data_IF_039035817882
#
_entry.id   IF_039035817882
#
_cell.length_a   1.000
_cell.length_b   1.000
_cell.length_c   1.000
_cell.angle_alpha   90.00
_cell.angle_beta   90.00
_cell.angle_gamma   90.00
#
_symmetry.space_group_name_H-M   'P 1'
#
loop_
_entity.id
_entity.type
_entity.pdbx_description
1 polymer ?
#
# COMPACT_ATOMS: atom_id res chain seq x y z
N UNK A 1 15.70 -4.28 13.22
CA UNK A 1 15.14 -3.20 13.44
C UNK A 1 13.92 -2.65 12.44
N UNK A 2 14.25 -2.48 11.13
CA UNK A 2 13.39 -2.58 9.92
C UNK A 2 12.70 -4.28 9.58
N UNK A 3 12.69 -5.23 9.85
CA UNK A 3 11.33 -6.15 10.12
C UNK A 3 10.55 -5.80 11.48
N UNK A 4 10.77 -5.45 12.33
CA UNK A 4 9.77 -5.09 13.28
C UNK A 4 8.84 -3.60 12.53
N UNK A 5 9.87 -3.17 12.44
CA UNK A 5 9.00 -2.12 11.32
C UNK A 5 7.61 -2.55 10.35
N UNK A 6 8.18 -2.95 10.20
CA UNK A 6 7.51 -4.07 8.48
C UNK A 6 6.14 -4.57 9.07
N UNK A 7 6.51 -5.60 10.41
CA UNK A 7 5.54 -6.15 10.83
C UNK A 7 4.76 -5.23 11.68
N UNK A 8 4.93 -4.31 11.86
CA UNK A 8 3.83 -3.60 12.56
C UNK A 8 2.94 -2.71 11.92
N UNK A 9 4.00 -1.77 10.78
CA UNK A 9 2.96 -1.51 9.58
C UNK A 9 2.27 -2.32 8.98
N UNK A 10 2.47 -3.49 8.27
CA UNK A 10 1.68 -4.24 7.91
C UNK A 10 0.64 -4.77 8.78
N UNK A 11 0.75 -4.82 9.84
CA UNK A 11 -0.67 -5.48 11.22
C UNK A 11 -1.43 -3.95 11.52
N UNK A 12 -0.71 -2.69 11.30
CA UNK A 12 -1.80 -1.89 11.51
C UNK A 12 -2.35 -1.65 9.98
N UNK A 13 -1.79 -1.65 8.93
CA UNK A 13 -2.84 -1.67 7.57
C UNK A 13 -3.87 -3.08 7.82
N UNK A 14 -3.75 -4.03 7.81
CA UNK A 14 -4.54 -4.97 8.19
C UNK A 14 -6.01 -4.67 9.05
N UNK A 15 -5.37 -4.00 10.26
CA UNK A 15 -6.43 -3.67 11.35
C UNK A 15 -7.30 -2.33 10.49
N UNK A 16 -6.49 -1.72 9.69
CA UNK A 16 -7.60 -0.67 9.12
C UNK A 16 -8.47 -1.70 7.96
N UNK A 17 -7.83 -2.43 7.24
CA UNK A 17 -8.44 -3.06 6.21
C UNK A 17 -9.67 -3.81 7.16
N UNK A 18 -9.57 -4.62 7.86
CA UNK A 18 -10.40 -4.95 8.47
C UNK A 18 -11.41 -4.44 9.07
N UNK A 19 -10.96 -2.93 9.95
CA UNK A 19 -12.11 -1.82 10.31
C UNK A 19 -13.01 -1.48 9.22
N UNK A 20 -12.54 -1.58 7.73
CA UNK A 20 -13.55 -1.54 6.60
C UNK A 20 -14.62 -2.16 6.28
N UNK A 21 -14.40 -3.55 7.09
CA UNK A 21 -15.05 -4.58 6.66
C UNK A 21 -16.16 -3.98 7.68
N UNK A 22 -15.53 -4.08 9.22
CA UNK A 22 -16.49 -3.39 10.16
C UNK A 22 -17.43 -2.73 10.30
N UNK A 23 -16.94 -1.46 9.56
CA UNK A 23 -17.65 -0.33 9.73
C UNK A 23 -19.12 -0.09 8.94
N UNK A 24 -18.40 -0.65 7.26
CA UNK A 24 -20.06 -1.21 6.55
C UNK A 24 -20.77 -2.22 7.22
N UNK A 25 -20.26 -3.58 7.44
CA UNK A 25 -21.23 -4.08 8.42
C UNK A 25 -22.42 -3.16 9.66
N UNK A 26 -21.49 -2.93 10.14
CA UNK A 26 -22.20 -2.15 11.09
C UNK A 26 -23.11 -0.73 10.25
N UNK A 27 -23.03 -0.16 9.47
CA UNK A 27 -23.98 0.52 8.66
C UNK A 27 -24.88 -0.04 8.32
N UNK A 28 -24.69 -1.50 7.66
CA UNK A 28 -26.07 -2.28 7.10
C UNK A 28 -26.71 -3.03 8.20
N UNK A 29 -26.40 -2.69 9.28
CA UNK A 29 -27.14 -3.74 10.57
C UNK A 29 -26.68 -4.80 10.08
N UNK A 30 -25.47 -5.53 9.88
CA UNK A 30 -25.32 -6.86 9.74
C UNK A 30 -24.62 -6.82 11.11
N UNK A 31 -24.83 -8.47 11.75
CA UNK A 31 -23.78 -8.65 12.81
C UNK A 31 -22.46 -8.88 12.55
N UNK A 32 -21.71 -8.52 13.49
CA UNK A 32 -20.45 -8.49 13.95
C UNK A 32 -19.84 -9.15 15.02
N UNK A 33 -19.21 -10.55 14.91
CA UNK A 33 -19.38 -11.52 16.02
C UNK A 33 -18.19 -10.90 17.17
N UNK A 34 -16.78 -11.22 15.93
CA UNK A 34 -15.91 -10.79 16.70
C UNK A 34 -14.72 -9.70 16.10
N UNK A 35 -14.09 -9.04 16.87
CA UNK A 35 -12.68 -8.08 16.06
C UNK A 35 -11.86 -8.40 16.65
N UNK A 36 -10.92 -8.89 15.66
CA UNK A 36 -9.79 -9.02 16.44
C UNK A 36 -8.27 -8.33 15.83
N UNK A 37 -7.20 -7.80 16.15
CA UNK A 37 -6.05 -7.79 15.89
C UNK A 37 -4.97 -8.96 15.86
N UNK A 38 -4.81 -9.27 14.97
CA UNK A 38 -3.70 -10.14 14.93
C UNK A 38 -4.76 -12.20 15.20
N UNK A 39 -3.70 -12.99 14.58
CA UNK A 39 -4.48 -13.93 14.69
C UNK A 39 -4.53 -15.00 15.75
N UNK A 40 -5.55 -15.45 16.70
CA UNK A 40 -5.47 -16.17 17.86
C UNK A 40 -5.57 -17.46 18.35
N UNK A 41 -4.33 -18.65 17.20
CA UNK A 41 -4.91 -19.89 17.78
C UNK A 41 -4.82 -20.25 18.93
N UNK A 42 -5.71 -21.33 19.76
CA UNK A 42 -6.14 -21.82 20.61
C UNK A 42 -6.48 -20.63 21.74
N UNK A 43 -5.76 -19.44 21.65
CA UNK A 43 -5.93 -18.31 22.75
C UNK A 43 -6.03 -17.09 22.68
N UNK A 44 -6.15 -16.28 23.04
CA UNK A 44 -6.20 -14.28 22.99
C UNK A 44 -5.19 -13.79 23.92
N UNK A 45 -4.27 -12.92 23.26
CA UNK A 45 -3.32 -12.13 24.42
C UNK A 45 -4.59 -11.35 25.09
N UNK A 46 -5.48 -10.60 24.78
CA UNK A 46 -6.54 -9.78 25.62
C UNK A 46 -7.83 -10.25 24.89
N UNK A 47 -9.05 -10.65 25.42
CA UNK A 47 -10.28 -9.76 25.06
C UNK A 47 -10.78 -9.62 25.74
N UNK A 48 -11.84 -8.49 25.18
CA UNK A 48 -12.77 -8.00 25.92
C UNK A 48 -14.46 -7.82 25.03
N UNK A 49 -15.04 -8.16 25.99
CA UNK A 49 -16.74 -7.75 25.73
C UNK A 49 -17.46 -7.34 26.82
N UNK A 50 -18.48 -6.63 25.93
CA UNK A 50 -19.44 -5.97 26.35
C UNK A 50 -20.66 -6.26 26.89
N UNK A 51 -21.39 -6.57 28.17
CA UNK A 51 -22.50 -7.06 28.43
C UNK A 51 -23.10 -6.55 29.57
N UNK A 52 -24.62 -6.80 29.98
CA UNK A 52 -24.82 -5.95 31.33
C UNK A 52 -24.53 -4.62 31.93
N UNK A 53 -24.19 -3.83 30.99
CA UNK A 53 -23.33 -2.23 30.93
C UNK A 53 -22.38 -2.41 31.25
N UNK A 54 -21.42 -3.45 31.34
CA UNK A 54 -20.04 -3.53 31.97
C UNK A 54 -18.67 -3.94 31.03
N UNK A 55 -17.78 -4.13 30.74
CA UNK A 55 -16.85 -4.45 30.26
C UNK A 55 -16.42 -5.43 30.59
N UNK A 56 -16.14 -6.87 30.19
CA UNK A 56 -15.59 -7.99 30.70
C UNK A 56 -14.23 -8.40 30.18
N UNK A 57 -13.11 -8.06 30.59
CA UNK A 57 -11.49 -8.31 29.87
C UNK A 57 -10.85 -9.83 30.69
N UNK A 58 -10.56 -10.48 29.61
CA UNK A 58 -9.81 -11.75 29.79
C UNK A 58 -8.41 -11.50 29.19
N UNK A 59 -7.40 -11.96 30.16
CA UNK A 59 -6.56 -12.07 29.30
C UNK A 59 -5.38 -13.45 29.51
N UNK A 60 -4.73 -13.66 28.61
CA UNK A 60 -4.12 -15.01 28.20
C UNK A 60 -5.51 -16.49 28.16
N UNK A 61 -6.45 -15.71 27.79
CA UNK A 61 -7.47 -17.01 27.84
C UNK A 61 -7.71 -17.10 26.54
N UNK A 62 -8.17 -18.70 26.81
CA UNK A 62 -8.44 -19.76 25.85
C UNK A 62 -9.80 -19.30 24.95
N UNK A 63 -9.64 -19.58 23.67
CA UNK A 63 -10.86 -18.94 22.79
C UNK A 63 -12.36 -19.72 23.76
N UNK A 64 -13.42 -18.76 22.98
CA UNK A 64 -14.67 -19.12 23.50
C UNK A 64 -15.19 -20.27 22.38
N UNK A 65 -15.57 -21.11 22.75
CA UNK A 65 -16.02 -22.43 22.15
C UNK A 65 -17.14 -21.55 21.09
N UNK A 66 -17.64 -22.12 19.82
CA UNK A 66 -18.66 -21.36 19.22
C UNK A 66 -20.18 -21.92 20.22
N UNK A 67 -21.51 -20.65 19.61
CA UNK A 67 -22.83 -20.96 20.28
C UNK A 67 -23.47 -22.32 19.49
N UNK A 68 -22.93 -22.96 19.68
CA UNK A 68 -23.55 -24.50 18.95
C UNK A 68 -23.92 -25.81 19.79
N UNK A 69 -24.39 -26.58 19.41
CA UNK A 69 -24.53 -27.84 19.97
C UNK A 69 -24.49 -29.25 19.27
N UNK A 70 -24.48 -30.34 19.50
CA UNK A 70 -24.74 -31.45 18.87
C UNK A 70 -25.84 -32.01 18.14
N UNK A 71 -25.98 -31.44 16.96
CA UNK A 71 -27.25 -32.38 16.65
C UNK A 71 -27.53 -33.60 17.22
N UNK A 72 -28.84 -34.12 17.64
CA UNK A 72 -28.91 -35.52 18.51
C UNK A 72 -29.72 -36.39 17.15
N UNK A 73 -29.52 -37.79 16.90
CA UNK A 73 -30.57 -38.68 16.70
C UNK A 73 -31.35 -39.39 17.14
N UNK A 74 -32.68 -39.88 16.52
CA UNK A 74 -34.01 -39.99 17.83
C UNK A 74 -33.30 -41.03 18.10
N UNK A 75 -32.37 -41.50 18.89
CA UNK A 75 -31.90 -42.25 20.13
C UNK A 75 -31.20 -41.49 20.96
N UNK A 76 -31.00 -39.93 20.61
CA UNK A 76 -30.01 -39.37 21.51
C UNK A 76 -28.73 -39.13 21.57
N UNK A 77 -28.26 -39.84 20.18
CA UNK A 77 -26.67 -39.79 19.97
C UNK A 77 -26.38 -38.98 18.92
N UNK A 78 -25.23 -38.32 18.95
CA UNK A 78 -24.30 -37.26 18.25
C UNK A 78 -24.65 -37.68 16.53
N UNK A 79 -25.54 -36.84 16.16
CA UNK A 79 -25.58 -36.79 14.19
C UNK A 79 -24.07 -37.05 13.89
N UNK A 80 -23.92 -37.91 13.15
CA UNK A 80 -22.41 -37.51 12.05
C UNK A 80 -22.61 -37.52 10.47
N UNK A 81 -21.80 -36.48 10.13
CA UNK A 81 -21.69 -36.53 8.78
C UNK A 81 -21.30 -37.83 7.95
N UNK A 82 -21.20 -37.78 6.67
CA UNK A 82 -20.11 -39.16 5.72
C UNK A 82 -19.22 -39.01 6.36
N UNK A 83 -18.37 -38.45 7.06
CA UNK A 83 -17.06 -38.34 7.20
C UNK A 83 -16.81 -38.26 8.51
N UNK A 84 -17.61 -38.47 8.92
CA UNK A 84 -17.77 -39.25 10.55
C UNK A 84 -17.24 -38.34 11.74
N UNK A 85 -17.71 -36.34 11.54
CA UNK A 85 -17.47 -35.75 12.12
C UNK A 85 -18.78 -35.29 12.93
N UNK A 86 -19.01 -34.84 13.77
CA UNK A 86 -20.30 -34.84 14.45
C UNK A 86 -20.80 -33.34 14.47
N UNK A 87 -22.29 -33.14 13.45
CA UNK A 87 -23.08 -32.17 12.95
C UNK A 87 -23.44 -31.30 14.20
N UNK A 88 -23.10 -30.32 14.16
CA UNK A 88 -23.44 -29.29 15.58
C UNK A 88 -24.65 -28.62 14.93
N UNK A 89 -25.59 -27.60 15.56
CA UNK A 89 -26.40 -26.53 15.22
C UNK A 89 -26.46 -25.16 16.01
N UNK A 90 -26.39 -24.09 15.62
CA UNK A 90 -26.44 -22.93 17.03
C UNK A 90 -27.26 -23.01 17.69
N UNK A 91 -27.19 -22.39 19.04
CA UNK A 91 -27.62 -22.94 19.80
C UNK A 91 -29.51 -21.76 19.81
N UNK A 92 -30.43 -21.90 20.48
CA UNK A 92 -31.19 -21.51 20.14
C UNK A 92 -31.43 -20.10 21.45
N UNK A 93 -32.11 -19.18 21.06
CA UNK A 93 -32.23 -17.98 21.73
C UNK A 93 -32.94 -18.39 23.71
N UNK A 94 -33.40 -19.50 23.47
CA UNK A 94 -33.77 -19.91 24.89
C UNK A 94 -32.35 -20.79 25.62
N UNK A 95 -31.90 -21.45 24.66
CA UNK A 95 -30.57 -22.52 25.18
C UNK A 95 -29.51 -21.30 25.83
N UNK A 96 -29.25 -19.89 24.90
CA UNK A 96 -28.38 -19.50 25.24
C UNK A 96 -28.64 -18.44 26.22
N UNK A 97 -30.19 -18.45 26.55
CA UNK A 97 -30.38 -17.63 28.26
C UNK A 97 -30.33 -18.42 29.06
N UNK A 98 -30.14 -19.85 29.20
CA UNK A 98 -29.76 -21.09 30.08
C UNK A 98 -28.61 -20.77 30.29
N UNK A 99 -27.69 -20.59 29.93
CA UNK A 99 -26.00 -20.11 29.80
C UNK A 99 -25.68 -19.34 30.96
N UNK A 100 -25.08 -19.67 31.92
CA UNK A 100 -25.06 -18.71 32.94
C UNK A 100 -24.61 -16.89 32.73
N UNK A 101 -24.59 -16.21 33.48
CA UNK A 101 -24.76 -14.58 32.85
C UNK A 101 -23.25 -14.19 32.54
N UNK A 102 -22.26 -15.08 33.30
CA UNK A 102 -20.85 -14.75 32.74
C UNK A 102 -20.29 -15.59 31.51
N UNK A 103 -21.34 -16.70 31.16
CA UNK A 103 -20.80 -17.23 29.72
C UNK A 103 -21.15 -15.75 28.37
N UNK A 104 -20.08 -16.12 27.62
CA UNK A 104 -19.86 -14.81 26.62
C UNK A 104 -20.92 -15.04 25.68
N UNK A 105 -21.42 -16.55 25.47
CA UNK A 105 -22.12 -16.72 24.25
C UNK A 105 -23.45 -16.85 24.49
N UNK A 106 -23.99 -16.32 25.54
CA UNK A 106 -25.23 -15.91 26.13
C UNK A 106 -26.00 -14.45 25.18
N UNK A 107 -24.46 -13.61 25.28
CA UNK A 107 -24.46 -11.74 24.31
C UNK A 107 -24.27 -11.90 23.18
N UNK A 108 -24.92 -13.01 22.01
CA UNK A 108 -24.31 -12.88 20.57
C UNK A 108 -23.82 -11.48 19.82
N UNK A 109 -25.65 -10.69 20.35
CA UNK A 109 -25.24 -9.11 20.04
C UNK A 109 -23.93 -8.08 19.92
N UNK A 110 -23.42 -8.76 21.12
CA UNK A 110 -22.23 -8.26 22.04
C UNK A 110 -20.59 -8.59 21.20
N UNK A 111 -19.98 -7.75 20.61
CA UNK A 111 -18.69 -7.94 19.73
C UNK A 111 -17.72 -8.41 20.76
N UNK A 112 -17.02 -9.30 20.50
CA UNK A 112 -15.87 -9.35 21.23
C UNK A 112 -14.94 -9.13 20.58
N UNK A 113 -13.58 -8.05 21.13
CA UNK A 113 -13.02 -7.61 20.42
C UNK A 113 -11.43 -7.93 20.99
N UNK A 114 -10.70 -7.92 20.35
CA UNK A 114 -9.54 -9.19 20.99
C UNK A 114 -8.27 -8.54 20.26
N UNK A 115 -7.24 -9.04 21.10
CA UNK A 115 -5.92 -8.98 20.28
C UNK A 115 -5.32 -10.38 20.42
N UNK A 116 -4.54 -11.33 18.99
CA UNK A 116 -4.28 -12.57 18.96
C UNK A 116 -2.62 -12.47 19.37
N UNK A 117 -1.76 -13.72 19.07
CA UNK A 117 -0.34 -13.88 19.52
C UNK A 117 0.51 -13.43 17.65
N UNK A 118 0.10 -14.20 16.84
CA UNK A 118 -0.16 -14.27 15.57
C UNK A 118 -0.03 -13.20 14.43
N UNK A 119 1.52 -12.19 14.69
CA UNK A 119 1.47 -10.55 13.83
C UNK A 119 0.75 -10.83 12.59
N UNK A 120 0.16 -11.78 11.67
CA UNK A 120 0.44 -12.26 10.21
C UNK A 120 -1.10 -11.61 9.57
N UNK A 121 -1.43 -11.21 10.42
CA UNK A 121 -2.92 -10.54 9.92
C UNK A 121 -4.05 -10.60 10.86
N UNK A 122 -5.23 -10.12 11.03
CA UNK A 122 -6.93 -10.19 12.00
C UNK A 122 -7.61 -10.40 11.14
N UNK A 123 -8.73 -10.61 11.68
CA UNK A 123 -9.78 -10.66 11.48
C UNK A 123 -11.33 -9.94 12.13
N UNK A 124 -12.59 -9.90 11.15
CA UNK A 124 -13.65 -9.29 11.61
C UNK A 124 -14.81 -10.57 11.16
N UNK A 125 -14.85 -11.31 11.83
CA UNK A 125 -16.25 -12.39 11.62
C UNK A 125 -17.32 -11.81 11.90
N UNK A 126 -18.09 -11.75 10.50
CA UNK A 126 -19.39 -10.99 10.72
C UNK A 126 -20.32 -12.17 10.22
N UNK A 127 -21.36 -12.28 11.05
CA UNK A 127 -22.45 -13.12 10.66
C UNK A 127 -22.92 -14.14 9.30
N UNK A 128 -23.04 -14.56 9.05
CA UNK A 128 -23.32 -15.36 7.82
C UNK A 128 -22.43 -15.15 6.93
N UNK A 129 -21.34 -14.73 6.93
CA UNK A 129 -20.35 -14.59 5.98
C UNK A 129 -19.16 -15.87 6.10
N UNK A 130 -18.55 -16.35 4.47
CA UNK A 130 -17.79 -17.41 4.83
C UNK A 130 -16.48 -16.60 4.60
N UNK A 131 -15.63 -17.00 5.66
CA UNK A 131 -13.77 -16.22 6.02
C UNK A 131 -13.29 -17.33 6.16
N UNK A 132 -11.97 -16.92 6.86
CA UNK A 132 -11.01 -17.38 6.93
C UNK A 132 -11.34 -18.87 8.24
N UNK A 133 -12.30 -18.15 8.92
CA UNK A 133 -12.67 -18.51 10.46
C UNK A 133 -14.13 -20.00 10.58
N UNK A 134 -14.73 -19.43 9.28
CA UNK A 134 -16.30 -20.78 9.40
C UNK A 134 -16.01 -20.71 7.79
N UNK A 135 -16.35 -22.20 7.89
CA UNK A 135 -16.95 -22.97 6.30
C UNK A 135 -18.19 -22.83 6.59
N UNK A 136 -18.66 -23.29 5.15
CA UNK A 136 -19.86 -22.78 4.33
C UNK A 136 -21.03 -23.88 4.78
N UNK A 137 -20.56 -24.71 5.37
CA UNK A 137 -21.29 -26.04 5.85
C UNK A 137 -21.75 -25.57 7.07
N UNK A 138 -21.06 -24.79 8.38
CA UNK A 138 -21.28 -24.26 9.49
C UNK A 138 -22.46 -23.39 9.67
N UNK A 139 -23.21 -23.05 8.41
CA UNK A 139 -23.91 -21.97 8.47
C UNK A 139 -25.29 -22.54 8.32
N UNK A 140 -26.71 -21.92 9.28
CA UNK A 140 -27.49 -22.48 9.25
C UNK A 140 -28.61 -22.54 7.84
N UNK A 141 -29.54 -23.35 7.33
CA UNK A 141 -29.85 -23.16 6.00
C UNK A 141 -31.10 -22.16 5.83
N UNK A 142 -31.52 -21.62 6.34
CA UNK A 142 -32.13 -20.17 6.61
C UNK A 142 -31.37 -18.94 6.74
N UNK A 143 -31.39 -18.14 6.26
CA UNK A 143 -30.82 -16.91 6.27
C UNK A 143 -31.28 -16.30 7.45
N UNK A 144 -30.63 -15.31 8.16
CA UNK A 144 -31.28 -14.73 9.31
C UNK A 144 -31.52 -13.29 8.93
N UNK A 145 -32.20 -11.92 9.23
CA UNK A 145 -32.39 -10.97 9.17
C UNK A 145 -31.20 -9.91 9.25
N UNK A 146 -30.37 -10.58 10.54
CA UNK A 146 -29.04 -9.47 10.77
C UNK A 146 -27.23 -10.57 9.88
N UNK A 147 -27.58 -11.57 9.36
CA UNK A 147 -26.75 -11.87 8.63
C UNK A 147 -26.11 -11.26 7.17
N UNK A 148 -24.95 -11.36 6.77
CA UNK A 148 -24.07 -11.15 5.61
C UNK A 148 -25.53 -11.41 4.11
N UNK A 149 -25.52 -12.53 4.18
CA UNK A 149 -26.43 -13.15 3.39
C UNK A 149 -27.66 -12.96 3.24
N UNK A 150 -28.53 -12.33 4.12
CA UNK A 150 -29.73 -11.61 3.98
C UNK A 150 -29.93 -10.09 3.49
N UNK A 151 -28.39 -9.66 3.31
CA UNK A 151 -28.28 -8.09 2.62
C UNK A 151 -28.23 -8.31 0.90
N UNK A 152 -28.64 -7.21 0.71
CA UNK A 152 -29.10 -6.91 -0.89
C UNK A 152 -27.76 -6.82 -1.48
N UNK A 153 -27.56 -7.25 -2.76
CA UNK A 153 -26.29 -7.17 -3.50
C UNK A 153 -25.51 -5.88 -3.37
N UNK A 154 -25.95 -4.74 -3.11
CA UNK A 154 -24.95 -3.77 -3.05
C UNK A 154 -24.44 -3.24 -1.84
N UNK A 155 -25.56 -4.00 -0.44
CA UNK A 155 -24.67 -3.91 0.85
C UNK A 155 -23.59 -4.71 0.46
N UNK A 156 -23.88 -6.59 0.40
CA UNK A 156 -22.95 -7.27 0.57
C UNK A 156 -21.58 -6.89 -0.08
N UNK A 157 -22.02 -6.16 -1.85
CA UNK A 157 -20.78 -5.63 -2.09
C UNK A 157 -19.76 -4.64 -1.31
N UNK A 158 -20.97 -3.47 -0.72
CA UNK A 158 -19.78 -2.76 0.36
C UNK A 158 -19.27 -2.90 1.23
N UNK A 159 -19.71 -4.28 2.24
CA UNK A 159 -18.78 -4.67 3.23
C UNK A 159 -17.81 -5.47 2.25
N UNK A 160 -17.91 -6.20 1.14
CA UNK A 160 -16.59 -6.74 0.84
C UNK A 160 -15.82 -5.89 0.42
N UNK A 161 -16.05 -4.94 -0.51
CA UNK A 161 -15.05 -3.96 -0.58
C UNK A 161 -14.69 -3.03 -0.01
N UNK A 162 -15.32 -3.04 1.44
CA UNK A 162 -15.18 -1.90 2.41
C UNK A 162 -13.72 -1.69 3.45
N UNK A 163 -12.95 -2.98 3.32
CA UNK A 163 -11.25 -3.03 3.93
C UNK A 163 -10.62 -1.77 2.48
N UNK A 164 -11.04 -2.73 1.18
CA UNK A 164 -10.09 -1.76 0.30
C UNK A 164 -10.22 -0.17 0.52
N UNK A 165 -11.42 0.48 0.30
CA UNK A 165 -12.05 1.31 0.10
C UNK A 165 -11.16 2.38 1.25
N UNK A 166 -11.21 1.68 2.96
CA UNK A 166 -11.09 2.28 4.01
C UNK A 166 -9.90 2.13 3.33
N UNK A 167 -8.68 2.02 3.62
CA UNK A 167 -7.20 1.35 2.85
C UNK A 167 -7.32 2.20 2.18
N UNK A 168 -7.59 2.85 1.07
CA UNK A 168 -7.23 3.35 -0.53
C UNK A 168 -7.52 5.19 0.24
N UNK A 169 -8.83 5.58 1.04
CA UNK A 169 -8.78 6.76 1.88
C UNK A 169 -7.79 7.01 2.91
N UNK A 170 -7.42 6.23 3.45
CA UNK A 170 -6.08 5.88 4.55
C UNK A 170 -5.07 6.33 4.34
N UNK A 171 -4.70 5.54 2.69
CA UNK A 171 -3.16 6.11 2.24
C UNK A 171 -3.40 7.39 1.73
N UNK A 172 -4.16 7.67 1.18
CA UNK A 172 -4.93 9.07 0.91
C UNK A 172 -4.55 10.32 1.99
N UNK A 173 -5.02 10.14 3.15
CA UNK A 173 -4.81 10.72 4.05
C UNK A 173 -3.75 10.62 4.78
N UNK A 174 -2.84 10.04 4.59
CA UNK A 174 -1.69 9.95 5.35
C UNK A 174 -0.78 10.12 4.21
N UNK A 175 -0.63 9.95 2.89
CA UNK A 175 0.83 10.77 2.04
C UNK A 175 -0.15 12.16 1.69
N UNK A 176 -1.55 12.49 2.02
CA UNK A 176 -1.30 14.27 1.89
C UNK A 176 -0.63 14.83 3.43
N UNK A 177 -0.76 14.10 4.58
CA UNK A 177 -0.31 14.84 5.99
C UNK A 177 1.28 14.45 5.38
N UNK A 178 2.07 13.80 4.79
CA UNK A 178 3.24 13.16 4.41
C UNK A 178 3.80 14.43 3.82
N UNK A 179 3.14 15.07 2.84
CA UNK A 179 3.21 15.95 1.91
C UNK A 179 2.82 17.47 2.74
N UNK A 180 2.15 17.86 3.22
CA UNK A 180 1.53 18.92 4.27
C UNK A 180 2.94 18.72 5.71
N UNK A 181 3.39 17.69 6.10
CA UNK A 181 4.10 18.33 7.17
C UNK A 181 5.30 18.14 6.96
N UNK A 182 6.36 17.72 5.40
CA UNK A 182 7.52 17.39 4.91
C UNK A 182 7.40 18.36 3.39
N UNK A 183 6.50 18.56 2.65
CA UNK A 183 6.69 18.92 1.54
C UNK A 183 7.31 18.17 0.53
N UNK A 184 8.01 18.61 -0.41
CA UNK A 184 8.17 17.72 -1.29
C UNK A 184 10.33 18.64 -1.16
N UNK A 185 11.12 17.85 -1.08
CA UNK A 185 12.69 18.08 -1.21
C UNK A 185 12.92 18.33 -3.34
N UNK A 186 12.81 19.49 -3.27
CA UNK A 186 13.59 19.53 -5.02
C UNK A 186 14.36 20.81 -4.51
N UNK A 187 15.20 20.31 -5.44
CA UNK A 187 15.92 21.66 -5.22
C UNK A 187 15.68 22.40 -6.70
N UNK A 188 15.70 23.82 -6.35
CA UNK A 188 15.14 25.26 -7.22
C UNK A 188 16.26 25.32 -8.35
N UNK A 189 15.72 25.49 -9.32
CA UNK A 189 17.22 25.87 -10.26
C UNK A 189 17.80 26.69 -10.38
N UNK A 190 17.08 27.54 -9.35
CA UNK A 190 18.07 28.99 -9.08
C UNK A 190 19.48 28.59 -8.30
N UNK A 191 19.30 27.79 -7.66
CA UNK A 191 20.87 27.05 -6.59
C UNK A 191 21.45 26.20 -7.79
N UNK A 192 21.26 25.78 -8.88
CA UNK A 192 21.83 24.88 -9.39
C UNK A 192 23.01 25.86 -10.12
N UNK A 193 24.09 25.36 -9.91
CA UNK A 193 25.38 26.36 -9.76
C UNK A 193 26.04 25.46 -11.34
N UNK A 194 26.24 24.33 -10.88
CA UNK A 194 26.89 23.58 -12.56
C UNK A 194 25.95 23.78 -13.62
N UNK A 195 24.96 23.84 -13.36
CA UNK A 195 24.41 24.19 -14.73
C UNK A 195 23.27 22.39 -14.81
N UNK A 196 23.02 22.16 -16.54
CA UNK A 196 22.06 21.09 -16.52
C UNK A 196 22.45 19.97 -17.63
N UNK A 197 22.06 18.80 -17.38
CA UNK A 197 22.99 17.65 -18.47
C UNK A 197 21.52 17.55 -19.18
N UNK A 198 21.51 17.62 -20.32
CA UNK A 198 20.52 17.09 -21.32
C UNK A 198 20.74 16.09 -22.39
N UNK A 199 19.57 15.30 -22.64
CA UNK A 199 19.68 14.45 -23.52
C UNK A 199 19.92 14.83 -25.16
N UNK A 200 20.60 14.12 -26.09
CA UNK A 200 20.32 14.19 -27.19
C UNK A 200 19.56 14.82 -27.88
N UNK A 201 18.23 14.22 -27.84
CA UNK A 201 16.76 14.92 -28.24
C UNK A 201 17.16 16.93 -28.25
N UNK A 202 17.37 16.86 -27.04
CA UNK A 202 17.47 18.34 -26.44
C UNK A 202 18.51 19.31 -26.70
N UNK A 203 20.08 18.24 -27.08
CA UNK A 203 21.08 18.87 -27.98
C UNK A 203 21.02 19.24 -29.31
N UNK A 204 19.55 18.69 -29.63
CA UNK A 204 19.47 18.52 -31.00
C UNK A 204 18.60 19.83 -30.84
N UNK A 205 17.80 20.33 -30.37
CA UNK A 205 17.38 21.66 -30.26
C UNK A 205 17.99 22.70 -30.22
N UNK A 206 19.34 22.67 -29.31
CA UNK A 206 20.42 23.57 -29.48
C UNK A 206 20.88 23.65 -28.20
N UNK A 207 20.56 23.50 -27.21
CA UNK A 207 20.95 22.98 -25.71
C UNK A 207 22.72 22.62 -25.90
N UNK A 208 23.31 22.96 -24.78
CA UNK A 208 24.92 22.77 -24.58
C UNK A 208 24.10 22.50 -23.69
N UNK A 209 25.76 21.03 -22.72
CA UNK A 209 25.52 20.95 -22.02
C UNK A 209 26.11 21.48 -20.78
N UNK A 210 25.69 21.89 -19.45
CA UNK A 210 25.60 22.69 -18.15
C UNK A 210 24.63 24.21 -18.62
N UNK A 211 24.34 24.16 -19.61
CA UNK A 211 23.25 25.51 -20.13
C UNK A 211 22.60 25.76 -18.44
N UNK A 212 22.21 26.74 -17.91
CA UNK A 212 21.32 27.22 -17.31
C UNK A 212 19.99 27.38 -17.36
N UNK A 213 18.98 27.09 -17.40
CA UNK A 213 17.36 27.69 -18.02
C UNK A 213 17.00 28.60 -17.65
N UNK A 214 16.80 30.15 -17.46
CA UNK A 214 16.72 31.88 -17.14
C UNK A 214 15.35 31.04 -17.44
N UNK A 215 14.51 30.83 -18.75
CA UNK A 215 13.02 31.21 -19.03
C UNK A 215 12.47 30.34 -19.84
N UNK A 216 11.18 30.27 -19.68
CA UNK A 216 10.71 29.33 -20.31
C UNK A 216 8.92 30.20 -21.27
N UNK A 217 9.06 30.46 -22.45
CA UNK A 217 8.09 31.36 -22.70
C UNK A 217 7.91 32.77 -21.51
N UNK A 218 9.28 33.00 -21.04
CA UNK A 218 9.42 34.44 -20.60
C UNK A 218 8.65 34.14 -18.90
N UNK A 219 8.50 32.73 -18.52
CA UNK A 219 8.21 32.36 -17.08
C UNK A 219 9.49 31.56 -16.35
N UNK A 220 10.13 31.87 -15.43
CA UNK A 220 11.07 31.33 -14.26
C UNK A 220 10.68 29.87 -13.67
N UNK A 221 11.07 28.68 -14.89
CA UNK A 221 11.03 27.11 -14.21
C UNK A 221 11.74 27.50 -12.74
N UNK A 222 10.59 26.34 -11.79
CA UNK A 222 11.21 26.24 -10.25
C UNK A 222 11.86 24.89 -10.01
N UNK A 223 11.69 23.98 -11.09
CA UNK A 223 12.15 22.49 -11.36
C UNK A 223 12.42 22.19 -12.25
N UNK A 224 13.06 20.90 -12.05
CA UNK A 224 13.28 20.15 -13.42
C UNK A 224 12.05 19.00 -13.91
N UNK A 225 11.12 19.08 -13.01
CA UNK A 225 9.74 18.93 -13.44
C UNK A 225 9.15 19.90 -14.00
N UNK A 226 8.59 20.92 -13.78
CA UNK A 226 8.50 22.36 -14.48
C UNK A 226 8.93 22.43 -15.90
N UNK A 227 10.08 21.98 -16.30
CA UNK A 227 11.14 22.49 -17.15
C UNK A 227 10.56 21.24 -18.15
N UNK A 228 10.75 19.67 -17.60
CA UNK A 228 9.90 18.81 -18.66
C UNK A 228 8.20 19.00 -19.04
N UNK A 229 7.52 19.23 -17.64
CA UNK A 229 5.58 19.27 -18.50
C UNK A 229 5.69 20.56 -19.20
N UNK A 230 6.66 21.61 -19.08
CA UNK A 230 6.72 23.26 -19.96
C UNK A 230 6.95 22.78 -21.16
N UNK A 231 8.03 22.36 -21.55
CA UNK A 231 8.86 21.69 -22.81
C UNK A 231 8.30 20.69 -23.39
N UNK A 232 8.24 19.55 -22.90
CA UNK A 232 7.46 18.41 -23.23
C UNK A 232 6.01 18.52 -23.44
N UNK A 233 5.82 18.78 -22.99
CA UNK A 233 4.04 18.04 -22.53
C UNK A 233 3.55 19.36 -22.89
N UNK A 234 3.68 20.79 -22.96
CA UNK A 234 2.62 21.75 -22.71
C UNK A 234 2.86 22.38 -24.03
N UNK A 235 4.28 22.09 -24.58
CA UNK A 235 4.80 22.47 -25.80
C UNK A 235 5.12 24.21 -26.25
N UNK A 236 5.33 24.63 -24.78
CA UNK A 236 6.38 25.91 -24.97
C UNK A 236 7.79 25.41 -25.45
N UNK A 237 7.96 26.95 -26.38
CA UNK A 237 8.84 26.81 -27.49
C UNK A 237 10.07 27.98 -27.27
N UNK A 238 9.83 28.93 -26.09
CA UNK A 238 10.72 29.77 -26.41
C UNK A 238 11.53 29.82 -24.85
N UNK A 239 13.04 29.12 -25.37
CA UNK A 239 13.38 29.26 -24.09
C UNK A 239 15.00 30.30 -24.26
N UNK A 240 15.01 30.58 -23.18
CA UNK A 240 16.28 31.41 -22.46
C UNK A 240 17.02 30.66 -21.79
N UNK A 241 18.68 30.33 -22.12
CA UNK A 241 19.16 29.60 -21.36
C UNK A 241 20.47 30.82 -21.31
N UNK A 242 21.45 30.78 -20.05
CA UNK A 242 22.23 31.16 -19.73
C UNK A 242 23.75 30.12 -19.84
N UNK A 243 24.17 30.52 -21.21
CA UNK A 243 26.00 29.57 -21.55
C UNK A 243 26.78 30.52 -21.33
N UNK A 244 27.72 29.76 -19.98
CA UNK A 244 28.65 30.48 -19.88
C UNK A 244 28.06 32.04 -18.97
N UNK A 245 28.73 33.01 -19.52
CA UNK A 245 28.32 34.46 -19.51
C UNK A 245 27.34 34.99 -20.28
N UNK A 246 26.67 34.30 -21.56
CA UNK A 246 25.85 35.03 -22.00
C UNK A 246 24.57 34.43 -22.30
N UNK A 247 23.52 35.20 -22.60
CA UNK A 247 22.15 34.82 -22.77
C UNK A 247 22.15 34.07 -23.99
N UNK A 248 21.56 33.11 -24.45
CA UNK A 248 20.90 32.26 -25.29
C UNK A 248 19.50 32.33 -25.62
N UNK A 249 18.79 32.85 -27.27
CA UNK A 249 17.73 32.44 -26.86
C UNK A 249 17.30 30.96 -28.15
N UNK A 250 16.71 30.12 -27.69
CA UNK A 250 16.16 28.79 -28.27
C UNK A 250 14.75 29.10 -28.63
N UNK A 251 14.61 28.47 -29.30
CA UNK A 251 13.22 28.33 -30.12
C UNK A 251 13.16 26.65 -30.38
N UNK A 252 12.22 26.04 -29.95
CA UNK A 252 11.83 24.28 -29.87
C UNK A 252 10.89 24.27 -31.32
N UNK A 253 11.25 23.02 -31.65
CA UNK A 253 10.37 22.78 -33.06
C UNK A 253 9.49 21.90 -32.18
N UNK A 254 8.14 22.46 -32.72
CA UNK A 254 6.74 22.37 -32.75
C UNK A 254 6.82 20.19 -32.65
N UNK A 255 7.16 19.50 -32.85
CA UNK A 255 7.21 18.09 -33.24
C UNK A 255 7.96 17.49 -31.99
N UNK A 256 8.69 18.48 -30.87
CA UNK A 256 9.54 17.93 -30.28
C UNK A 256 8.95 17.06 -29.16
N UNK A 257 7.90 17.04 -28.64
CA UNK A 257 6.94 16.21 -27.93
C UNK A 257 6.56 14.79 -28.26
N UNK A 258 6.49 14.91 -29.64
CA UNK A 258 5.73 13.90 -30.43
C UNK A 258 7.26 12.95 -30.33
N UNK A 259 8.15 13.53 -30.93
CA UNK A 259 9.82 13.11 -30.65
C UNK A 259 10.03 12.32 -29.76
N UNK A 260 9.94 13.01 -28.50
CA UNK A 260 10.12 12.65 -27.12
C UNK A 260 9.87 10.98 -27.18
N UNK A 261 8.86 11.07 -27.19
CA UNK A 261 7.29 10.01 -27.44
C UNK A 261 7.67 8.98 -27.94
N UNK A 262 8.30 8.87 -29.16
CA UNK A 262 8.43 8.50 -30.23
C UNK A 262 10.07 7.68 -29.63
N UNK A 263 11.15 8.15 -29.55
CA UNK A 263 11.89 7.61 -29.19
C UNK A 263 11.89 7.11 -27.71
N UNK A 264 11.01 7.80 -26.40
CA UNK A 264 11.06 6.48 -25.27
C UNK A 264 10.19 5.25 -25.46
N UNK A 265 9.27 4.91 -26.08
CA UNK A 265 9.15 3.74 -26.56
C UNK A 265 10.18 3.05 -27.81
N UNK A 266 10.85 3.06 -28.33
CA UNK A 266 12.10 2.51 -29.18
C UNK A 266 13.05 2.51 -27.81
N UNK A 267 13.23 3.02 -26.91
CA UNK A 267 14.10 2.97 -25.94
C UNK A 267 13.62 1.36 -24.89
N UNK A 268 11.94 1.86 -24.45
CA UNK A 268 11.19 1.13 -23.47
C UNK A 268 11.44 -0.04 -24.37
N UNK A 269 11.48 -0.70 -25.72
CA UNK A 269 11.41 -1.74 -26.44
C UNK A 269 12.79 -2.43 -26.40
N UNK A 270 13.63 -1.49 -26.45
CA UNK A 270 15.15 -2.41 -26.46
C UNK A 270 15.67 -2.90 -24.76
N UNK A 271 15.04 -1.88 -24.29
CA UNK A 271 15.65 -2.07 -22.67
C UNK A 271 14.65 -3.44 -22.24
N UNK A 272 13.54 -3.66 -22.67
CA UNK A 272 12.58 -4.71 -22.48
C UNK A 272 13.11 -5.91 -22.81
N UNK A 273 13.93 -5.99 -24.22
CA UNK A 273 14.34 -7.16 -24.81
C UNK A 273 15.63 -7.16 -23.95
N UNK A 274 16.39 -7.06 -24.11
CA UNK A 274 17.84 -6.58 -23.02
C UNK A 274 17.43 -7.21 -21.48
N UNK A 275 16.19 -6.83 -20.54
CA UNK A 275 15.67 -7.35 -19.55
C UNK A 275 15.23 -8.82 -19.99
N UNK A 276 14.63 -9.34 -21.03
CA UNK A 276 14.56 -10.82 -21.18
C UNK A 276 15.67 -12.04 -21.34
N UNK A 277 16.84 -10.42 -21.89
CA UNK A 277 17.55 -11.72 -22.52
C UNK A 277 18.85 -11.99 -21.41
N UNK A 278 19.13 -10.64 -20.75
CA UNK A 278 20.00 -10.63 -18.88
C UNK A 278 18.59 -10.07 -18.04
N UNK A 279 18.40 -10.76 -16.95
CA UNK A 279 17.56 -10.83 -15.85
C UNK A 279 18.35 -10.02 -14.95
N UNK A 280 19.65 -9.58 -14.79
CA UNK A 280 20.34 -8.69 -14.42
C UNK A 280 20.11 -7.16 -14.70
N UNK A 281 19.81 -7.45 -15.74
CA UNK A 281 19.85 -5.32 -16.68
C UNK A 281 19.12 -4.76 -16.01
N UNK A 282 19.23 -3.66 -15.74
CA UNK A 282 18.88 -2.48 -14.51
C UNK A 282 18.45 -1.90 -16.46
N UNK A 283 16.95 -1.72 -16.39
CA UNK A 283 16.32 -0.64 -17.28
C UNK A 283 16.88 0.74 -16.82
N UNK A 284 17.12 1.27 -17.97
CA UNK A 284 17.93 3.19 -17.68
C UNK A 284 16.39 3.79 -18.53
N UNK A 285 15.51 4.36 -17.94
CA UNK A 285 14.62 5.40 -18.36
C UNK A 285 15.38 6.23 -18.93
N UNK A 286 14.90 7.01 -20.32
CA UNK A 286 15.27 8.23 -20.80
C UNK A 286 14.51 9.67 -20.08
N UNK A 287 15.79 10.51 -19.22
CA UNK A 287 15.57 11.70 -18.58
C UNK A 287 16.28 13.25 -19.44
N UNK A 288 15.48 13.46 -19.78
CA UNK A 288 15.32 14.25 -21.08
C UNK A 288 16.19 15.41 -20.68
N UNK A 289 15.88 15.86 -18.75
CA UNK A 289 16.75 16.49 -18.35
C UNK A 289 17.23 16.35 -17.16
N UNK A 290 18.95 17.04 -16.38
CA UNK A 290 18.78 16.49 -14.97
C UNK A 290 19.85 17.46 -14.73
N UNK A 291 20.48 17.04 -13.79
CA UNK A 291 20.80 18.04 -12.99
C UNK A 291 22.87 17.37 -12.88
N UNK A 292 23.48 19.13 -13.69
CA UNK A 292 24.58 18.03 -14.25
C UNK A 292 26.10 18.21 -12.62
N UNK A 293 25.53 16.85 -12.32
CA UNK A 293 26.72 16.39 -11.72
C UNK A 293 28.48 16.10 -12.20
N UNK A 294 29.06 16.60 -11.52
CA UNK A 294 31.08 16.58 -11.96
C UNK A 294 30.89 15.18 -11.00
N UNK A 295 31.40 14.26 -11.92
CA UNK A 295 31.59 13.01 -11.23
C UNK A 295 33.44 12.84 -10.12
N UNK A 296 32.87 13.49 -8.70
CA UNK A 296 34.08 13.50 -8.27
C UNK A 296 35.06 12.80 -7.49
N UNK A 297 35.75 12.35 -7.23
CA UNK A 297 36.14 11.21 -6.25
C UNK A 297 35.89 11.48 -4.53
N UNK A 298 34.80 11.32 -4.24
CA UNK A 298 34.68 11.63 -2.36
C UNK A 298 35.62 10.85 -1.99
N UNK A 299 35.64 9.65 -1.95
CA UNK A 299 36.28 8.00 -0.80
C UNK A 299 37.06 7.23 -1.78
N UNK A 300 38.48 6.79 -1.72
CA UNK A 300 39.00 5.61 -1.93
C UNK A 300 39.36 4.82 -1.39
N UNK A 301 38.69 3.37 -1.91
CA UNK A 301 38.74 2.10 -0.76
C UNK A 301 39.75 1.50 -0.58
N UNK A 302 40.55 1.90 0.28
CA UNK A 302 41.91 1.17 0.83
C UNK A 302 42.37 -0.78 0.31
N UNK A 303 42.50 -0.72 -0.76
CA UNK A 303 43.24 -1.95 -1.92
C UNK A 303 42.37 -2.59 -2.45
N UNK A 304 41.00 -1.91 -3.26
CA UNK A 304 40.64 -1.43 -4.37
C UNK A 304 40.81 -1.43 -5.52
N UNK A 305 40.42 -1.58 -6.51
CA UNK A 305 40.86 -1.36 -8.00
C UNK A 305 41.42 0.12 -7.80
N UNK A 306 40.67 1.08 -7.64
CA UNK A 306 40.67 2.43 -7.90
C UNK A 306 41.92 3.25 -7.21
N UNK A 307 42.48 2.27 -5.53
CA UNK A 307 43.82 3.09 -5.23
C UNK A 307 44.97 2.36 -5.88
N UNK A 308 44.39 1.21 -6.64
CA UNK A 308 45.78 0.69 -7.16
C UNK A 308 45.97 1.62 -8.82
N UNK A 309 45.27 2.38 -9.20
CA UNK A 309 44.98 3.28 -10.70
C UNK A 309 45.33 4.46 -9.80
N UNK A 310 45.88 4.99 -8.45
CA UNK A 310 46.60 6.19 -8.27
C UNK A 310 45.13 7.28 -8.12
N UNK A 311 44.02 6.57 -8.12
CA UNK A 311 42.99 7.45 -8.24
C UNK A 311 42.97 8.09 -6.17
N UNK A 312 42.68 9.51 -6.20
CA UNK A 312 42.22 10.20 -5.09
C UNK A 312 41.21 11.30 -5.26
N UNK A 313 40.94 11.30 -3.65
CA UNK A 313 40.07 11.89 -3.02
C UNK A 313 39.85 13.41 -4.00
N UNK A 314 38.83 13.96 -4.22
CA UNK A 314 39.07 14.99 -5.35
C UNK A 314 39.57 15.00 -6.74
N UNK A 315 39.80 14.12 -7.07
CA UNK A 315 39.79 13.62 -8.39
C UNK A 315 38.27 13.97 -9.84
N UNK A 316 38.62 14.15 -10.42
CA UNK A 316 37.56 14.55 -11.13
C UNK A 316 37.68 13.58 -12.42
N UNK A 317 36.53 12.59 -12.46
CA UNK A 317 36.68 11.68 -13.70
C UNK A 317 35.79 12.33 -14.98
N UNK A 318 36.56 12.37 -16.29
CA UNK A 318 35.75 12.93 -16.98
C UNK A 318 36.03 12.21 -18.22
N UNK A 319 36.11 10.88 -18.25
CA UNK A 319 35.49 9.74 -18.85
C UNK A 319 35.98 8.32 -18.88
N UNK A 320 35.22 7.55 -19.30
CA UNK A 320 35.77 5.96 -18.77
C UNK A 320 36.09 5.51 -20.26
N UNK A 321 36.99 4.78 -21.08
CA UNK A 321 36.99 4.49 -21.95
C UNK A 321 36.19 2.68 -22.09
#
# INVERSE_FOLDING_TARGET
>A
MQWLQLILALSILVMIHELGHFLFARLFKTRVEKFYMFFNPKFSIIRAKKFNGKWHVRFFAPNVEPAAVPVLDAMGNEKKDEKGNVIYRPMTDEELAALPEEDWRRYPDSIEWGMGWVPFGGYCAISGMVDETKAATDLPSEPQPWEFRSKNVWQRLCIIIGGILVNFVAALALFSMVLFCWGKDELPLSQVDTGLYYSDILVGEGFQQQDKILTINGEEPQSLADVVETIILEGKRDVVVLRGTDTVALTMSEDLGNRFVALQNELDREEREKARADKSYVKRGMVPVSYFMPFVVDSVMPGGAASFADMHRGDSIVGVN
#
